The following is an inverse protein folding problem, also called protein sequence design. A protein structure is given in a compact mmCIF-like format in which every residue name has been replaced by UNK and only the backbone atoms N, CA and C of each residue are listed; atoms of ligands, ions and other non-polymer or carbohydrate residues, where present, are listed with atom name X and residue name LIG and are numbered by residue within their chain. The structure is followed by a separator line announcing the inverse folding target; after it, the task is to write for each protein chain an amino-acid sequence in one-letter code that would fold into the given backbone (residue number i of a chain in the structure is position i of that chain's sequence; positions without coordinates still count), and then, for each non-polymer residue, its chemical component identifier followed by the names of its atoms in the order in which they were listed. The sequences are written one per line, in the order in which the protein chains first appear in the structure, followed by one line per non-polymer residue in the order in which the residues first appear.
data_IF_810839539779
#
_entry.id   IF_810839539779
#
_cell.length_a   1.000
_cell.length_b   1.000
_cell.length_c   1.000
_cell.angle_alpha   90.00
_cell.angle_beta   90.00
_cell.angle_gamma   90.00
#
_symmetry.space_group_name_H-M   'P 1'
#
loop_
_entity.id
_entity.type
_entity.pdbx_description
1 polymer ?
#
# COMPACT_ATOMS: atom_id res chain seq x y z
N UNK A 1 -89.53 34.34 -22.70
CA UNK A 1 -90.32 34.52 -23.94
C UNK A 1 -92.20 34.90 -23.35
N UNK A 2 -91.84 36.28 -23.92
CA UNK A 2 -93.64 36.70 -23.65
C UNK A 2 -94.09 37.79 -24.74
N UNK A 3 -94.59 37.29 -25.22
CA UNK A 3 -95.04 38.04 -26.46
C UNK A 3 -94.95 39.78 -26.77
N UNK A 4 -94.41 40.22 -27.99
CA UNK A 4 -94.46 40.97 -28.85
C UNK A 4 -95.91 41.94 -29.05
N UNK A 5 -96.12 42.87 -28.22
CA UNK A 5 -97.57 43.70 -29.22
C UNK A 5 -96.71 44.31 -30.43
N UNK A 6 -96.61 43.18 -31.16
CA UNK A 6 -96.63 44.21 -32.70
C UNK A 6 -98.07 44.42 -32.72
N UNK A 7 -98.66 45.08 -32.50
CA UNK A 7 -99.96 45.54 -32.92
C UNK A 7 -99.73 45.53 -34.73
N UNK A 8 -99.82 45.12 -35.08
CA UNK A 8 -99.60 44.84 -36.81
C UNK A 8 -100.91 45.59 -36.61
N UNK A 9 -101.22 47.16 -37.61
CA UNK A 9 -102.04 47.31 -37.77
C UNK A 9 -103.22 46.72 -38.47
N UNK A 10 -104.58 46.10 -37.78
CA UNK A 10 -105.11 44.72 -38.54
C UNK A 10 -105.97 45.47 -39.67
N UNK A 11 -105.37 45.02 -40.99
CA UNK A 11 -105.66 45.16 -42.44
C UNK A 11 -106.99 44.62 -42.89
N UNK A 12 -107.84 43.55 -41.85
CA UNK A 12 -108.87 42.57 -42.20
C UNK A 12 -110.06 43.67 -42.15
N UNK A 13 -110.82 44.82 -41.57
CA UNK A 13 -111.59 45.42 -41.16
C UNK A 13 -111.68 46.05 -42.18
N UNK A 14 -110.86 46.55 -43.60
CA UNK A 14 -110.45 47.23 -44.76
C UNK A 14 -111.15 46.50 -45.79
N UNK A 15 -111.41 47.25 -46.60
CA UNK A 15 -111.79 46.37 -48.31
C UNK A 15 -110.50 46.39 -48.62
N UNK A 16 -110.90 45.75 -49.92
CA UNK A 16 -108.96 45.22 -50.56
C UNK A 16 -108.37 46.15 -51.14
N UNK A 17 -108.84 47.47 -51.23
CA UNK A 17 -108.27 48.53 -52.34
C UNK A 17 -107.62 49.39 -51.03
N UNK A 18 -108.44 49.35 -50.03
CA UNK A 18 -107.83 50.29 -49.00
C UNK A 18 -106.64 50.08 -48.52
N UNK A 19 -106.78 48.16 -48.12
CA UNK A 19 -106.07 47.46 -47.48
C UNK A 19 -104.52 47.49 -48.10
N UNK A 20 -104.20 47.54 -49.73
CA UNK A 20 -103.45 46.99 -50.41
C UNK A 20 -102.70 48.85 -50.34
N UNK A 21 -103.28 49.98 -50.26
CA UNK A 21 -102.48 51.21 -50.34
C UNK A 21 -102.10 51.35 -49.43
N UNK A 22 -102.83 50.75 -48.15
CA UNK A 22 -102.54 51.66 -47.06
C UNK A 22 -101.00 50.54 -46.30
N UNK A 23 -100.79 49.00 -47.06
CA UNK A 23 -99.90 48.59 -46.77
C UNK A 23 -98.56 49.45 -47.57
N UNK A 24 -98.86 49.32 -49.11
CA UNK A 24 -98.20 49.91 -50.45
C UNK A 24 -97.20 51.21 -49.47
N UNK A 25 -98.53 52.02 -49.49
CA UNK A 25 -97.88 53.45 -48.10
C UNK A 25 -97.09 52.68 -47.52
N UNK A 26 -97.25 52.34 -46.62
CA UNK A 26 -96.45 51.66 -45.28
C UNK A 26 -95.21 51.76 -45.44
N UNK A 27 -94.73 50.74 -46.67
CA UNK A 27 -93.68 50.14 -47.28
C UNK A 27 -93.09 51.26 -47.58
N UNK A 28 -93.63 52.37 -48.64
CA UNK A 28 -92.78 52.99 -49.21
C UNK A 28 -92.46 54.48 -48.17
N UNK A 29 -93.25 54.70 -47.31
CA UNK A 29 -92.94 55.52 -46.06
C UNK A 29 -91.65 54.96 -44.83
N UNK A 30 -91.36 53.93 -44.81
CA UNK A 30 -90.16 53.13 -44.43
C UNK A 30 -89.06 53.15 -45.19
N UNK A 31 -89.39 53.37 -46.68
CA UNK A 31 -88.21 53.88 -47.54
C UNK A 31 -87.55 54.77 -47.41
N UNK A 32 -88.49 55.66 -47.31
CA UNK A 32 -88.24 57.50 -47.31
C UNK A 32 -87.46 57.32 -46.50
N UNK A 33 -88.27 56.92 -44.76
CA UNK A 33 -87.11 56.94 -43.47
C UNK A 33 -85.56 56.63 -43.44
N UNK A 34 -85.79 55.52 -43.90
CA UNK A 34 -84.35 54.96 -44.53
C UNK A 34 -83.61 55.82 -45.43
N UNK A 35 -84.32 56.72 -46.65
CA UNK A 35 -83.38 57.63 -47.10
C UNK A 35 -83.09 58.90 -46.78
N UNK A 36 -83.95 59.09 -45.79
CA UNK A 36 -83.35 60.63 -44.60
C UNK A 36 -81.55 60.33 -44.03
N UNK A 37 -81.24 59.27 -43.62
CA UNK A 37 -80.05 58.56 -43.31
C UNK A 37 -79.38 58.56 -44.21
N UNK A 38 -79.37 58.12 -45.27
CA UNK A 38 -78.48 58.13 -46.67
C UNK A 38 -78.04 59.55 -46.96
N UNK A 39 -79.38 60.67 -47.33
CA UNK A 39 -79.07 61.77 -47.50
C UNK A 39 -78.27 62.53 -46.49
N UNK A 40 -78.64 62.60 -45.14
CA UNK A 40 -77.99 63.25 -44.37
C UNK A 40 -76.18 62.69 -44.48
N UNK A 41 -75.97 61.81 -44.67
CA UNK A 41 -74.81 61.60 -44.53
C UNK A 41 -74.11 61.98 -46.20
N UNK A 42 -75.31 61.67 -47.40
CA UNK A 42 -74.17 62.08 -48.90
C UNK A 42 -74.64 63.83 -48.34
N UNK A 43 -75.02 64.76 -47.85
CA UNK A 43 -74.93 65.82 -47.63
C UNK A 43 -73.51 66.13 -47.07
N UNK A 44 -73.33 65.52 -46.22
CA UNK A 44 -72.17 65.29 -45.04
C UNK A 44 -71.07 65.30 -46.11
N UNK A 45 -70.97 64.26 -46.37
CA UNK A 45 -69.99 63.62 -47.77
C UNK A 45 -69.91 64.86 -49.01
N UNK A 46 -70.71 65.61 -49.24
CA UNK A 46 -70.51 66.41 -50.51
C UNK A 46 -70.32 67.84 -50.21
N UNK A 47 -70.61 68.20 -48.64
CA UNK A 47 -69.94 69.03 -47.59
C UNK A 47 -68.18 68.94 -47.18
N UNK A 48 -68.22 67.89 -46.72
CA UNK A 48 -66.79 67.46 -46.92
C UNK A 48 -65.86 67.65 -48.11
N UNK A 49 -66.07 67.24 -48.91
CA UNK A 49 -66.00 67.39 -50.27
C UNK A 49 -65.50 68.68 -51.16
N UNK A 50 -66.59 69.77 -50.74
CA UNK A 50 -66.58 71.62 -51.27
C UNK A 50 -65.46 72.02 -50.17
N UNK A 51 -65.93 71.62 -48.70
CA UNK A 51 -64.91 72.15 -47.74
C UNK A 51 -63.54 72.01 -47.81
N UNK A 52 -62.93 70.93 -48.58
CA UNK A 52 -61.73 70.31 -48.97
C UNK A 52 -61.46 71.07 -50.45
N UNK A 53 -62.33 71.46 -51.38
CA UNK A 53 -61.52 72.26 -52.87
C UNK A 53 -61.54 73.50 -52.43
N UNK A 54 -62.28 74.57 -51.44
CA UNK A 54 -62.13 76.21 -50.76
C UNK A 54 -61.20 75.89 -50.27
N UNK A 55 -60.52 77.54 -50.58
CA UNK A 55 -59.94 78.10 -49.74
C UNK A 55 -60.15 78.18 -48.06
N UNK A 56 -59.17 78.30 -47.20
CA UNK A 56 -59.22 78.51 -45.63
C UNK A 56 -60.12 79.78 -45.43
N UNK A 57 -61.01 79.93 -44.62
CA UNK A 57 -62.02 80.67 -44.34
C UNK A 57 -63.02 80.63 -45.39
N UNK A 58 -63.05 80.43 -46.35
CA UNK A 58 -64.31 80.46 -47.44
C UNK A 58 -65.59 79.21 -47.13
N UNK A 59 -65.47 78.41 -46.46
CA UNK A 59 -66.49 77.43 -46.55
C UNK A 59 -67.42 78.32 -45.85
N UNK A 60 -67.42 79.06 -44.71
CA UNK A 60 -68.37 79.28 -44.09
C UNK A 60 -69.54 80.11 -44.63
N UNK A 61 -68.40 81.56 -45.37
CA UNK A 61 -69.36 82.29 -46.18
C UNK A 61 -70.52 81.19 -47.65
N UNK A 62 -69.85 80.36 -47.97
CA UNK A 62 -70.66 79.49 -49.27
C UNK A 62 -71.54 78.68 -48.66
N UNK A 63 -71.01 78.53 -47.16
CA UNK A 63 -72.21 77.41 -46.63
C UNK A 63 -73.66 78.51 -46.07
N UNK A 64 -73.26 79.68 -45.90
CA UNK A 64 -74.16 80.80 -45.68
C UNK A 64 -75.16 81.41 -46.75
N UNK A 65 -74.21 81.44 -48.07
CA UNK A 65 -74.84 82.07 -49.33
C UNK A 65 -75.60 80.69 -50.31
N UNK A 66 -75.57 79.56 -50.25
CA UNK A 66 -76.40 78.62 -50.85
C UNK A 66 -76.86 78.15 -50.17
N UNK A 67 -76.96 77.78 -48.61
CA UNK A 67 -78.24 77.07 -47.77
C UNK A 67 -78.76 78.09 -47.00
N UNK A 68 -78.55 79.46 -46.44
CA UNK A 68 -78.31 80.53 -45.11
C UNK A 68 -78.60 79.20 -44.18
N UNK A 69 -77.26 78.52 -44.06
CA UNK A 69 -77.15 77.81 -43.19
C UNK A 69 -75.49 78.19 -41.98
N UNK A 70 -75.49 78.11 -41.00
CA UNK A 70 -74.48 78.30 -40.07
C UNK A 70 -73.35 77.18 -40.69
N UNK A 71 -72.78 77.92 -40.04
CA UNK A 71 -71.10 76.93 -40.27
C UNK A 71 -71.51 75.51 -39.14
N UNK A 72 -72.41 75.58 -38.42
CA UNK A 72 -72.46 74.95 -37.42
C UNK A 72 -73.32 74.07 -37.45
N UNK A 73 -74.60 74.35 -38.35
CA UNK A 73 -75.37 73.28 -39.31
C UNK A 73 -74.52 72.09 -39.93
N UNK A 74 -73.63 72.60 -41.22
CA UNK A 74 -73.15 72.58 -41.85
C UNK A 74 -71.94 71.65 -41.10
N UNK A 75 -71.47 71.58 -39.59
CA UNK A 75 -70.46 71.02 -39.40
C UNK A 75 -71.39 69.58 -38.49
N UNK A 76 -72.80 69.92 -38.50
CA UNK A 76 -73.43 68.63 -37.95
C UNK A 76 -73.40 67.66 -38.72
N UNK A 77 -73.90 67.81 -40.11
CA UNK A 77 -74.08 66.94 -41.72
C UNK A 77 -72.50 66.37 -41.39
N UNK A 78 -71.69 67.13 -41.54
CA UNK A 78 -70.28 66.38 -41.67
C UNK A 78 -69.63 65.52 -40.80
N UNK A 79 -70.00 66.04 -39.53
CA UNK A 79 -69.39 65.24 -37.77
C UNK A 79 -70.28 63.59 -38.06
N UNK A 80 -71.73 63.73 -39.21
CA UNK A 80 -72.75 62.36 -39.05
C UNK A 80 -72.19 61.86 -40.39
N UNK A 81 -71.60 62.05 -41.60
CA UNK A 81 -70.90 61.46 -42.97
C UNK A 81 -69.69 61.19 -42.54
N UNK A 82 -68.99 61.81 -41.23
CA UNK A 82 -67.27 61.01 -40.93
C UNK A 82 -67.40 59.63 -39.61
N UNK A 83 -68.30 60.12 -38.67
CA UNK A 83 -68.70 58.95 -37.85
C UNK A 83 -69.61 57.69 -38.61
N UNK A 84 -70.95 58.08 -38.86
CA UNK A 84 -71.29 57.00 -39.54
C UNK A 84 -71.26 56.49 -40.54
N UNK A 85 -70.45 55.94 -40.89
CA UNK A 85 -69.79 55.64 -42.12
C UNK A 85 -70.97 54.14 -42.53
N UNK A 86 -70.60 53.89 -43.99
CA UNK A 86 -71.93 52.87 -44.77
C UNK A 86 -71.95 51.64 -44.02
N UNK A 87 -71.09 51.21 -43.09
CA UNK A 87 -70.97 50.28 -42.31
C UNK A 87 -71.90 50.18 -41.00
N UNK A 88 -72.94 51.08 -40.91
CA UNK A 88 -73.51 51.25 -39.99
C UNK A 88 -75.27 51.04 -40.60
N UNK A 89 -75.50 50.62 -42.32
CA UNK A 89 -77.10 51.34 -43.20
C UNK A 89 -77.76 50.35 -42.65
N UNK A 90 -77.69 48.97 -41.99
CA UNK A 90 -78.31 48.01 -41.86
C UNK A 90 -78.90 47.68 -40.97
N UNK A 91 -78.81 48.90 -40.18
CA UNK A 91 -79.49 48.95 -38.83
C UNK A 91 -81.04 49.14 -39.05
N UNK A 92 -82.08 48.79 -39.48
CA UNK A 92 -83.12 49.10 -40.03
C UNK A 92 -84.34 49.87 -38.72
N UNK A 93 -83.87 49.98 -37.45
CA UNK A 93 -84.08 50.60 -35.93
C UNK A 93 -83.51 51.78 -35.58
N UNK A 94 -83.01 52.84 -36.59
CA UNK A 94 -81.88 53.80 -36.27
C UNK A 94 -83.06 55.38 -36.32
N UNK A 95 -82.58 55.62 -35.57
CA UNK A 95 -82.91 57.47 -35.12
C UNK A 95 -83.81 58.04 -36.40
N UNK A 96 -84.89 58.34 -37.07
CA UNK A 96 -85.34 59.15 -38.27
C UNK A 96 -85.30 60.33 -38.52
N UNK A 97 -84.99 61.06 -37.00
CA UNK A 97 -84.08 62.64 -36.51
C UNK A 97 -83.17 63.09 -36.94
N UNK A 98 -82.67 63.99 -37.68
CA UNK A 98 -81.18 64.43 -38.09
C UNK A 98 -80.85 64.61 -36.42
N UNK A 99 -80.83 65.66 -35.57
CA UNK A 99 -80.76 65.70 -34.39
C UNK A 99 -80.54 64.47 -33.23
N UNK A 100 -81.48 63.31 -33.64
CA UNK A 100 -81.02 62.04 -33.26
C UNK A 100 -79.93 61.10 -33.68
N UNK A 101 -79.83 61.55 -35.04
CA UNK A 101 -78.67 61.09 -36.05
C UNK A 101 -76.93 61.65 -35.61
N UNK A 102 -77.02 62.99 -35.39
CA UNK A 102 -76.26 63.86 -35.25
C UNK A 102 -75.75 63.48 -33.52
N UNK A 103 -76.69 63.08 -32.66
CA UNK A 103 -76.44 62.77 -31.20
C UNK A 103 -75.65 61.47 -31.62
N UNK A 104 -75.97 60.39 -32.01
CA UNK A 104 -75.39 59.25 -32.53
C UNK A 104 -74.10 59.31 -32.91
N UNK A 105 -73.43 59.68 -33.76
CA UNK A 105 -72.42 60.21 -34.50
C UNK A 105 -71.71 61.12 -33.78
N UNK A 106 -72.15 62.46 -32.60
CA UNK A 106 -71.63 62.58 -31.66
C UNK A 106 -71.05 61.85 -30.46
N UNK A 107 -71.54 60.53 -29.92
CA UNK A 107 -71.51 59.79 -29.41
C UNK A 107 -70.52 58.99 -29.49
N UNK A 108 -70.31 58.65 -31.02
CA UNK A 108 -68.84 58.15 -31.64
C UNK A 108 -67.54 58.65 -31.40
N UNK A 109 -67.66 60.03 -31.35
CA UNK A 109 -66.43 60.52 -30.98
C UNK A 109 -65.35 60.47 -30.17
N UNK A 110 -64.50 60.20 -30.48
CA UNK A 110 -63.45 60.08 -29.88
C UNK A 110 -63.40 58.58 -28.87
N UNK A 111 -64.22 57.69 -29.26
CA UNK A 111 -64.69 56.13 -28.15
C UNK A 111 -64.11 55.36 -29.83
N UNK A 112 -63.38 54.18 -28.73
CA UNK A 112 -63.42 52.84 -29.60
C UNK A 112 -64.12 52.27 -30.01
N UNK A 113 -64.31 51.40 -31.17
CA UNK A 113 -65.10 50.39 -32.15
C UNK A 113 -65.59 49.46 -30.66
N UNK A 114 -65.49 49.10 -29.93
CA UNK A 114 -65.79 48.06 -29.04
C UNK A 114 -67.23 49.17 -28.60
N UNK A 115 -66.95 50.29 -27.59
CA UNK A 115 -67.91 51.40 -27.01
C UNK A 115 -68.72 51.50 -28.34
N UNK A 116 -68.50 52.32 -29.24
CA UNK A 116 -69.44 52.35 -30.77
C UNK A 116 -70.05 51.53 -31.31
N UNK A 117 -69.75 50.00 -31.08
CA UNK A 117 -70.59 49.08 -30.89
C UNK A 117 -71.50 48.92 -29.51
N UNK A 118 -71.44 49.18 -29.02
CA UNK A 118 -72.07 48.81 -27.46
C UNK A 118 -73.43 49.75 -27.66
N UNK A 119 -72.72 51.06 -28.21
CA UNK A 119 -73.49 52.31 -28.13
C UNK A 119 -74.61 51.99 -28.81
N UNK A 120 -74.10 51.18 -30.27
CA UNK A 120 -75.13 50.52 -31.67
C UNK A 120 -76.12 49.69 -30.71
N UNK A 121 -75.73 48.99 -30.20
CA UNK A 121 -76.13 47.96 -29.81
C UNK A 121 -77.74 48.37 -28.71
N UNK A 122 -77.56 49.19 -28.14
CA UNK A 122 -78.54 49.13 -27.47
C UNK A 122 -78.93 50.55 -27.66
N UNK A 123 -78.74 51.21 -28.78
CA UNK A 123 -79.81 52.16 -29.37
C UNK A 123 -80.59 50.76 -30.31
N UNK A 124 -80.12 50.10 -30.63
CA UNK A 124 -80.74 48.98 -31.46
C UNK A 124 -82.14 48.53 -30.49
N UNK A 125 -81.54 48.02 -29.42
CA UNK A 125 -82.45 47.14 -28.33
C UNK A 125 -83.51 48.42 -27.76
N UNK A 126 -83.39 48.93 -27.44
CA UNK A 126 -83.77 50.20 -27.01
C UNK A 126 -84.95 50.53 -27.94
N UNK A 127 -84.86 50.92 -29.18
CA UNK A 127 -85.59 51.72 -30.18
C UNK A 127 -86.82 50.02 -30.32
N UNK A 128 -86.08 48.78 -30.66
CA UNK A 128 -86.92 47.90 -30.42
C UNK A 128 -88.03 47.89 -29.49
N UNK A 129 -87.31 47.83 -28.21
CA UNK A 129 -88.37 47.84 -26.78
C UNK A 129 -89.55 48.98 -26.91
N UNK A 130 -89.36 50.30 -27.35
CA UNK A 130 -89.93 51.20 -27.55
C UNK A 130 -90.86 51.06 -29.11
N UNK A 131 -90.75 50.56 -29.73
CA UNK A 131 -91.22 50.53 -30.90
C UNK A 131 -91.66 51.29 -31.87
N UNK A 132 -90.66 52.48 -31.55
CA UNK A 132 -90.44 53.58 -32.72
C UNK A 132 -89.04 54.51 -32.12
N UNK A 133 -88.26 55.32 -32.94
CA UNK A 133 -87.30 55.47 -33.13
C UNK A 133 -86.48 56.57 -32.02
N UNK A 134 -85.80 56.31 -31.60
CA UNK A 134 -85.31 57.02 -30.22
C UNK A 134 -84.69 58.70 -30.57
N UNK A 135 -85.29 59.32 -29.65
CA UNK A 135 -85.27 60.92 -29.64
C UNK A 135 -83.73 61.23 -29.11
N UNK A 136 -83.27 62.03 -29.71
CA UNK A 136 -82.31 62.75 -29.07
C UNK A 136 -81.50 62.80 -27.67
N UNK A 137 -82.42 62.94 -26.78
CA UNK A 137 -82.19 62.99 -25.13
C UNK A 137 -82.27 60.97 -24.80
N UNK A 138 -82.73 60.16 -25.20
CA UNK A 138 -82.46 58.88 -24.79
C UNK A 138 -81.13 58.76 -25.39
N UNK A 139 -80.50 58.97 -26.55
CA UNK A 139 -79.52 58.68 -26.98
C UNK A 139 -78.62 59.53 -26.70
N UNK A 140 -78.70 60.57 -26.08
CA UNK A 140 -77.45 61.24 -25.15
C UNK A 140 -77.24 60.54 -23.97
N UNK A 141 -78.48 59.80 -23.34
CA UNK A 141 -78.22 59.33 -22.11
C UNK A 141 -77.79 58.20 -22.44
N UNK A 142 -78.29 56.86 -23.18
CA UNK A 142 -77.35 55.61 -23.75
C UNK A 142 -75.65 56.43 -23.37
N UNK A 143 -75.36 57.39 -24.92
CA UNK A 143 -73.97 57.39 -25.02
C UNK A 143 -72.97 57.73 -23.99
N UNK A 144 -74.13 58.55 -22.91
CA UNK A 144 -73.36 58.98 -21.84
C UNK A 144 -73.22 57.85 -20.30
N UNK A 145 -73.91 57.38 -20.80
CA UNK A 145 -73.84 55.84 -19.81
C UNK A 145 -72.68 55.31 -19.94
N UNK A 146 -72.52 54.83 -21.14
CA UNK A 146 -71.87 53.33 -21.92
C UNK A 146 -70.44 54.56 -21.62
N UNK A 147 -70.02 55.60 -22.10
CA UNK A 147 -68.97 55.88 -21.69
C UNK A 147 -68.44 56.45 -20.45
N UNK A 148 -69.21 56.40 -19.81
CA UNK A 148 -68.60 56.59 -18.31
C UNK A 148 -68.71 55.17 -17.71
N UNK A 149 -69.44 53.95 -18.40
CA UNK A 149 -68.73 52.61 -17.86
C UNK A 149 -67.54 52.42 -18.08
N UNK A 150 -66.92 52.74 -19.52
CA UNK A 150 -66.23 52.93 -20.30
C UNK A 150 -64.56 53.29 -19.33
N UNK A 151 -64.93 54.42 -19.11
CA UNK A 151 -63.95 55.29 -18.26
C UNK A 151 -63.52 55.06 -16.90
N UNK A 152 -64.73 54.46 -16.01
CA UNK A 152 -64.61 53.15 -15.48
C UNK A 152 -64.03 51.89 -15.33
N UNK A 153 -64.22 51.56 -16.29
CA UNK A 153 -63.33 49.86 -16.59
C UNK A 153 -61.62 50.29 -17.08
N UNK A 154 -61.40 51.68 -17.46
CA UNK A 154 -60.11 51.77 -17.88
C UNK A 154 -59.75 52.14 -16.45
N UNK A 155 -59.93 53.26 -15.67
CA UNK A 155 -59.27 53.44 -14.12
C UNK A 155 -59.02 51.80 -13.88
N UNK A 156 -60.11 51.13 -13.57
CA UNK A 156 -59.85 50.25 -12.58
C UNK A 156 -58.93 49.35 -13.45
N UNK A 157 -58.43 48.98 -15.01
CA UNK A 157 -57.68 48.39 -15.15
C UNK A 157 -56.41 48.74 -15.15
N UNK A 158 -56.30 50.59 -15.16
CA UNK A 158 -55.14 50.93 -15.12
C UNK A 158 -54.13 50.78 -13.57
N UNK A 159 -55.38 50.91 -12.55
CA UNK A 159 -55.15 50.60 -11.05
C UNK A 159 -54.71 49.20 -10.90
N UNK A 160 -55.06 48.34 -11.80
CA UNK A 160 -54.57 46.60 -11.43
C UNK A 160 -53.40 46.49 -12.23
N UNK A 161 -53.13 47.35 -13.84
CA UNK A 161 -51.44 47.02 -14.36
C UNK A 161 -50.70 47.61 -13.42
N UNK A 162 -51.19 48.88 -12.74
CA UNK A 162 -49.73 49.29 -11.77
C UNK A 162 -49.53 48.38 -10.41
N UNK A 163 -50.67 48.09 -10.14
CA UNK A 163 -50.33 47.00 -8.98
C UNK A 163 -49.99 45.54 -9.28
N UNK A 164 -49.63 45.02 -10.61
CA UNK A 164 -49.11 43.72 -11.09
C UNK A 164 -47.66 44.51 -11.21
N UNK A 165 -47.35 45.71 -12.00
CA UNK A 165 -46.11 45.64 -12.30
C UNK A 165 -45.03 45.94 -10.84
N UNK A 166 -45.93 46.41 -9.73
CA UNK A 166 -45.43 46.84 -8.04
C UNK A 166 -44.77 45.18 -7.90
N UNK A 167 -45.82 44.32 -7.99
CA UNK A 167 -45.79 43.28 -7.76
C UNK A 167 -45.12 42.08 -8.45
N UNK A 168 -44.88 42.45 -9.84
CA UNK A 168 -43.74 42.45 -10.63
C UNK A 168 -41.89 42.27 -10.11
N UNK A 169 -42.07 43.57 -10.24
CA UNK A 169 -40.59 44.30 -9.37
C UNK A 169 -40.11 44.09 -7.87
N UNK A 170 -41.20 43.90 -7.09
CA UNK A 170 -41.16 43.07 -5.91
C UNK A 170 -40.10 41.26 -6.17
N UNK A 171 -41.30 40.77 -6.78
CA UNK A 171 -40.57 39.74 -6.96
C UNK A 171 -39.60 39.57 -8.04
N UNK A 172 -39.22 40.28 -8.98
CA UNK A 172 -37.95 40.70 -9.25
C UNK A 172 -36.76 40.78 -8.51
N UNK A 173 -37.08 41.36 -7.75
CA UNK A 173 -35.99 41.62 -6.39
C UNK A 173 -35.71 40.71 -5.70
N UNK A 174 -36.64 39.96 -5.42
CA UNK A 174 -36.49 39.01 -4.79
C UNK A 174 -35.66 37.57 -5.28
N UNK A 175 -35.84 37.55 -6.39
CA UNK A 175 -35.25 36.67 -7.43
C UNK A 175 -33.92 36.76 -7.07
N UNK A 176 -33.39 38.05 -7.84
CA UNK A 176 -32.53 38.66 -8.00
C UNK A 176 -31.27 38.59 -6.44
N UNK A 177 -32.21 38.22 -5.31
CA UNK A 177 -31.07 38.22 -4.14
C UNK A 177 -31.18 37.01 -3.43
N UNK A 178 -32.29 35.60 -3.85
CA UNK A 178 -31.80 34.14 -3.80
C UNK A 178 -31.07 34.05 -5.46
N UNK A 179 -30.58 34.70 -6.73
CA UNK A 179 -29.48 34.12 -7.49
C UNK A 179 -27.98 34.48 -6.68
N UNK A 180 -28.15 35.72 -5.72
CA UNK A 180 -26.61 36.33 -5.37
C UNK A 180 -26.46 35.38 -4.28
N UNK A 181 -27.49 34.87 -3.17
CA UNK A 181 -27.15 33.63 -2.50
C UNK A 181 -26.55 31.98 -2.93
N UNK A 182 -27.76 32.16 -4.05
CA UNK A 182 -27.06 30.26 -4.58
C UNK A 182 -25.74 30.82 -5.20
N UNK A 183 -25.56 31.53 -5.73
CA UNK A 183 -24.05 31.55 -6.55
C UNK A 183 -22.91 31.71 -5.15
N UNK A 184 -23.16 32.19 -4.18
CA UNK A 184 -22.26 32.25 -2.98
C UNK A 184 -21.80 30.71 -2.58
N UNK A 185 -23.06 30.15 -2.59
CA UNK A 185 -23.10 28.99 -1.99
C UNK A 185 -22.25 27.86 -3.28
N UNK A 186 -22.35 28.09 -4.39
CA UNK A 186 -21.77 27.61 -5.45
C UNK A 186 -20.29 27.96 -5.23
N UNK A 187 -19.64 28.89 -5.43
CA UNK A 187 -18.80 29.07 -5.05
C UNK A 187 -17.81 28.47 -3.55
N UNK A 188 -18.68 28.64 -2.44
CA UNK A 188 -18.20 27.67 -0.73
C UNK A 188 -18.05 25.76 -1.91
N UNK A 189 -19.22 25.76 -2.39
CA UNK A 189 -19.10 24.23 -2.66
C UNK A 189 -17.64 23.33 -3.47
N UNK A 190 -17.39 24.62 -4.51
CA UNK A 190 -16.24 24.67 -5.25
C UNK A 190 -15.44 24.46 -4.52
N UNK A 191 -15.31 25.40 -3.60
CA UNK A 191 -14.04 25.66 -2.99
C UNK A 191 -13.32 24.05 -1.95
N UNK A 192 -14.69 23.55 -1.31
CA UNK A 192 -14.66 22.01 -0.87
C UNK A 192 -14.36 20.98 -1.92
N UNK A 193 -15.06 21.44 -2.84
CA UNK A 193 -14.13 20.09 -3.67
C UNK A 193 -13.28 20.09 -4.47
N UNK A 194 -12.64 21.50 -4.39
CA UNK A 194 -10.98 21.35 -4.61
C UNK A 194 -9.92 20.88 -3.56
N UNK A 195 -10.42 21.77 -2.28
CA UNK A 195 -10.42 20.75 -1.22
C UNK A 195 -9.87 19.18 -0.82
N UNK A 196 -11.14 18.46 -1.63
CA UNK A 196 -11.36 17.16 -1.26
C UNK A 196 -10.55 16.46 -2.41
N UNK A 197 -10.38 17.08 -3.87
CA UNK A 197 -8.79 16.82 -4.49
C UNK A 197 -8.11 16.79 -4.39
N UNK A 198 -7.51 17.78 -3.41
CA UNK A 198 -6.61 17.57 -2.97
C UNK A 198 -5.73 16.98 -1.98
N UNK A 199 -6.52 16.60 -0.70
CA UNK A 199 -6.92 15.53 0.00
C UNK A 199 -6.72 14.21 -0.55
N UNK A 200 -7.37 13.97 -1.67
CA UNK A 200 -7.10 12.67 -2.07
C UNK A 200 -6.17 12.77 -3.25
N UNK A 201 -5.61 13.41 -3.94
CA UNK A 201 -4.00 13.73 -4.28
C UNK A 201 -3.24 12.93 -3.38
N UNK A 202 -3.16 13.45 -2.30
CA UNK A 202 -2.00 13.56 -1.18
C UNK A 202 -2.56 11.98 -0.42
N UNK A 203 -3.85 11.57 -0.64
CA UNK A 203 -3.83 10.27 -0.18
C UNK A 203 -3.26 9.42 -1.11
N UNK A 204 -3.08 9.47 -1.80
CA UNK A 204 -3.12 8.50 -2.99
C UNK A 204 -1.43 8.83 -3.21
N UNK A 205 -0.82 9.65 -2.96
CA UNK A 205 0.44 10.12 -2.46
C UNK A 205 1.23 9.32 -1.15
N UNK A 206 0.81 9.78 -0.63
CA UNK A 206 0.52 8.53 0.94
C UNK A 206 0.69 7.04 0.65
N UNK A 207 0.00 6.51 -0.10
CA UNK A 207 -0.45 5.14 -0.10
C UNK A 207 0.61 4.47 -1.31
N UNK A 208 1.34 5.66 -2.13
CA UNK A 208 2.75 4.80 -2.79
C UNK A 208 3.70 4.87 -1.78
N UNK A 209 3.71 5.93 -1.03
CA UNK A 209 5.01 6.17 -0.03
C UNK A 209 4.78 4.40 0.59
N UNK A 210 3.71 4.02 1.33
CA UNK A 210 3.23 3.75 2.54
C UNK A 210 4.07 1.81 1.82
N UNK A 211 3.58 1.69 0.27
CA UNK A 211 4.05 0.82 -0.94
C UNK A 211 5.15 0.45 -0.86
N UNK A 212 6.11 1.39 -0.88
CA UNK A 212 7.67 1.86 -1.33
C UNK A 212 8.12 1.13 0.21
N UNK A 213 7.57 1.57 1.41
CA UNK A 213 8.44 1.06 2.60
C UNK A 213 8.17 0.08 2.79
N UNK A 214 7.00 -0.55 2.53
CA UNK A 214 6.81 -2.20 2.94
C UNK A 214 7.81 -3.11 2.05
N UNK A 215 8.11 -2.94 0.62
CA UNK A 215 9.12 -3.32 -0.27
C UNK A 215 10.50 -2.93 0.27
N UNK A 216 10.72 -1.75 0.95
CA UNK A 216 12.18 -1.40 1.43
C UNK A 216 12.67 -2.46 2.47
N UNK A 217 11.17 -2.55 3.68
CA UNK A 217 11.40 -3.34 4.58
C UNK A 217 11.71 -4.82 4.24
N UNK A 218 10.83 -5.20 3.18
CA UNK A 218 11.11 -6.95 2.98
C UNK A 218 12.55 -7.05 2.17
N UNK A 219 13.11 -5.73 1.50
CA UNK A 219 14.49 -6.01 0.94
C UNK A 219 15.74 -6.14 2.26
N UNK A 220 15.06 -5.07 3.29
CA UNK A 220 16.00 -5.45 4.66
C UNK A 220 16.33 -6.85 5.01
N UNK A 221 14.94 -7.25 4.93
CA UNK A 221 14.61 -8.84 5.59
C UNK A 221 15.42 -9.45 4.88
N UNK A 222 15.49 -9.47 3.19
CA UNK A 222 16.23 -10.59 2.71
C UNK A 222 17.52 -10.17 3.26
N UNK A 223 18.19 -9.31 2.86
CA UNK A 223 19.70 -8.55 3.17
C UNK A 223 20.39 -9.39 4.70
N UNK A 224 19.33 -8.91 6.16
CA UNK A 224 19.40 -9.49 7.26
C UNK A 224 19.75 -11.16 6.96
N UNK A 225 18.75 -11.96 6.78
CA UNK A 225 18.98 -12.92 6.48
C UNK A 225 20.01 -13.73 5.48
N UNK A 226 20.35 -12.85 4.54
CA UNK A 226 21.66 -13.25 3.90
C UNK A 226 22.86 -12.92 4.75
N UNK A 227 22.78 -11.94 5.31
CA UNK A 227 24.19 -11.65 6.37
C UNK A 227 24.42 -12.15 7.55
N UNK A 228 22.95 -13.32 7.63
CA UNK A 228 23.48 -14.25 9.03
C UNK A 228 23.83 -15.56 8.38
N UNK A 229 23.34 -15.79 7.46
CA UNK A 229 23.76 -17.25 6.51
C UNK A 229 25.35 -16.98 5.84
N UNK A 230 25.85 -15.21 5.94
CA UNK A 230 27.14 -15.20 5.51
C UNK A 230 27.68 -15.57 7.00
N UNK A 231 27.21 -14.76 8.11
CA UNK A 231 28.17 -15.00 9.30
C UNK A 231 28.30 -16.85 9.92
N UNK A 232 26.86 -17.32 9.62
CA UNK A 232 26.90 -18.69 10.35
C UNK A 232 27.91 -19.52 8.84
N UNK A 233 28.06 -19.32 7.94
CA UNK A 233 29.18 -20.09 7.07
C UNK A 233 30.62 -19.97 7.26
N UNK A 234 30.87 -18.46 7.49
CA UNK A 234 31.97 -18.00 7.94
C UNK A 234 32.77 -18.47 9.49
N UNK A 235 31.41 -18.54 10.59
CA UNK A 235 32.10 -19.11 11.70
C UNK A 235 32.23 -20.52 11.35
N UNK A 236 31.59 -21.35 10.52
CA UNK A 236 32.03 -22.81 10.59
C UNK A 236 33.50 -23.12 9.63
N UNK A 237 33.71 -21.93 8.83
CA UNK A 237 35.03 -21.93 8.22
C UNK A 237 36.20 -21.67 9.24
N UNK A 238 35.97 -20.91 9.75
CA UNK A 238 36.60 -20.06 11.18
C UNK A 238 37.20 -21.57 12.23
N UNK A 239 35.98 -21.91 12.23
CA UNK A 239 35.77 -23.14 13.58
C UNK A 239 36.82 -24.09 12.69
N UNK A 240 36.51 -24.62 11.29
CA UNK A 240 36.98 -25.70 10.54
C UNK A 240 39.08 -25.40 10.62
N UNK A 241 38.99 -24.56 9.96
CA UNK A 241 40.64 -23.79 10.31
C UNK A 241 41.04 -23.88 11.43
N UNK A 242 40.47 -23.74 12.80
CA UNK A 242 40.84 -24.16 14.24
C UNK A 242 41.08 -26.00 14.22
N UNK A 243 40.22 -26.64 14.35
CA UNK A 243 40.05 -27.85 14.22
C UNK A 243 41.34 -28.25 13.35
N UNK A 244 41.49 -27.95 12.17
CA UNK A 244 42.79 -28.26 11.00
C UNK A 244 44.11 -28.08 11.59
N UNK A 245 44.32 -27.16 12.17
CA UNK A 245 45.29 -26.47 12.91
C UNK A 245 45.70 -27.14 14.04
N UNK A 246 45.06 -27.61 14.98
CA UNK A 246 44.87 -28.55 16.04
C UNK A 246 45.06 -29.67 15.82
N UNK A 247 44.93 -30.53 14.81
CA UNK A 247 45.01 -31.86 14.21
C UNK A 247 46.17 -31.89 13.64
N UNK A 248 46.88 -30.52 13.02
CA UNK A 248 48.27 -30.83 12.52
C UNK A 248 49.02 -30.50 14.03
N UNK A 249 48.89 -29.68 14.78
CA UNK A 249 49.61 -29.66 16.41
C UNK A 249 50.02 -31.01 16.41
N UNK A 250 48.80 -32.19 16.73
CA UNK A 250 48.38 -33.28 17.45
C UNK A 250 49.54 -34.22 16.58
N UNK A 251 49.58 -34.08 15.16
CA UNK A 251 50.10 -35.43 14.55
C UNK A 251 51.82 -34.71 14.41
N UNK A 252 52.10 -33.56 14.70
CA UNK A 252 53.08 -33.22 14.80
C UNK A 252 53.76 -33.61 15.93
N UNK A 253 52.89 -33.84 17.36
CA UNK A 253 53.20 -34.26 18.37
C UNK A 253 53.43 -35.95 18.40
N UNK A 254 52.50 -36.68 17.66
CA UNK A 254 52.08 -37.58 17.88
C UNK A 254 53.82 -38.81 16.85
N UNK A 255 54.23 -38.05 15.58
CA UNK A 255 55.60 -38.20 14.65
C UNK A 255 56.58 -37.99 15.99
N UNK A 256 56.84 -36.86 17.02
CA UNK A 256 57.72 -36.47 17.53
C UNK A 256 58.09 -38.25 18.72
N UNK A 257 56.65 -38.22 19.37
CA UNK A 257 56.29 -39.63 20.52
C UNK A 257 57.02 -41.10 19.89
N UNK A 258 56.29 -41.54 18.41
CA UNK A 258 56.73 -42.01 18.18
C UNK A 258 58.40 -42.27 17.52
N UNK A 259 58.84 -41.27 17.24
CA UNK A 259 60.48 -40.94 17.26
C UNK A 259 60.70 -41.05 18.54
N UNK A 260 60.42 -40.88 19.70
CA UNK A 260 61.21 -41.00 20.85
C UNK A 260 61.29 -42.37 21.34
N UNK A 261 59.97 -42.60 21.18
CA UNK A 261 59.82 -44.28 21.14
C UNK A 261 60.67 -44.98 20.36
N UNK A 262 60.79 -44.73 19.18
CA UNK A 262 61.92 -45.62 18.42
C UNK A 262 63.15 -45.36 18.91
N UNK A 263 63.85 -43.97 19.46
CA UNK A 263 65.03 -43.64 20.39
C UNK A 263 65.00 -44.82 21.21
N UNK A 264 64.31 -44.94 22.43
CA UNK A 264 63.72 -45.39 23.59
C UNK A 264 64.21 -47.17 23.34
N UNK A 265 63.05 -47.46 22.66
CA UNK A 265 63.71 -49.02 21.91
C UNK A 265 64.71 -49.27 21.47
N UNK A 266 65.89 -48.40 20.58
CA UNK A 266 67.21 -48.62 20.43
C UNK A 266 68.01 -48.59 21.46
N UNK A 267 67.80 -47.98 22.47
CA UNK A 267 68.62 -47.99 23.67
C UNK A 267 68.42 -49.41 24.67
N UNK A 268 67.04 -49.47 24.34
CA UNK A 268 66.61 -51.04 25.24
C UNK A 268 67.21 -52.05 24.59
N UNK A 269 67.43 -52.19 23.42
CA UNK A 269 68.06 -53.23 22.67
C UNK A 269 70.36 -53.11 22.64
N UNK A 270 70.66 -52.28 22.92
CA UNK A 270 71.63 -51.74 22.73
C UNK A 270 72.18 -52.29 24.96
N UNK A 271 71.02 -51.68 25.84
CA UNK A 271 71.21 -52.28 26.86
C UNK A 271 71.43 -53.91 27.39
N UNK A 272 69.87 -54.41 26.82
CA UNK A 272 70.29 -56.18 26.25
C UNK A 272 71.32 -56.75 26.51
N UNK A 273 72.40 -55.85 24.70
CA UNK A 273 73.45 -56.60 24.48
C UNK A 273 74.28 -56.61 25.79
N UNK A 274 74.64 -55.47 26.14
CA UNK A 274 75.58 -55.06 27.06
C UNK A 274 75.22 -56.12 28.84
N UNK A 275 74.06 -56.22 28.93
CA UNK A 275 73.64 -57.49 29.47
C UNK A 275 73.95 -58.44 29.98
N UNK A 276 73.77 -59.35 28.40
CA UNK A 276 74.32 -60.67 27.95
C UNK A 276 75.80 -60.72 28.07
N UNK A 277 76.41 -59.96 28.02
CA UNK A 277 78.12 -59.91 27.70
C UNK A 277 78.27 -59.68 29.26
N UNK A 278 77.81 -59.13 30.34
CA UNK A 278 78.02 -58.93 31.63
C UNK A 278 77.93 -60.50 32.21
N UNK A 279 76.88 -60.79 31.78
CA UNK A 279 76.06 -62.84 32.35
C UNK A 279 77.29 -63.63 32.00
N UNK A 280 77.89 -63.22 30.73
CA UNK A 280 78.93 -64.64 30.38
C UNK A 280 80.21 -64.20 30.97
N UNK A 281 80.62 -63.07 31.70
CA UNK A 281 82.14 -62.48 32.40
C UNK A 281 81.38 -63.10 34.26
N UNK A 282 80.52 -63.12 34.22
CA UNK A 282 79.98 -63.17 35.38
C UNK A 282 80.39 -64.79 35.91
N UNK A 283 79.49 -65.73 35.05
CA UNK A 283 79.70 -67.40 34.94
C UNK A 283 81.80 -67.57 34.67
N UNK A 284 82.20 -66.71 33.99
CA UNK A 284 83.57 -67.29 34.02
C UNK A 284 84.51 -66.94 35.11
N UNK A 285 84.24 -65.54 35.88
CA UNK A 285 84.99 -65.63 37.62
C UNK A 285 84.49 -66.63 38.18
N UNK A 286 83.05 -66.94 38.22
CA UNK A 286 82.35 -67.95 39.01
C UNK A 286 83.83 -69.50 39.08
N UNK A 287 84.06 -69.37 37.50
CA UNK A 287 84.73 -71.11 37.91
C UNK A 287 86.68 -70.53 37.96
N UNK A 288 87.03 -69.20 37.84
CA UNK A 288 87.99 -69.29 38.20
C UNK A 288 88.31 -69.52 39.75
N UNK A 289 87.04 -68.86 40.73
CA UNK A 289 87.26 -68.60 42.08
C UNK A 289 87.27 -70.14 42.51
N UNK A 290 85.95 -71.23 41.65
CA UNK A 290 86.21 -72.30 42.37
C UNK A 290 88.17 -73.11 42.27
N UNK A 291 88.05 -72.58 41.04
CA UNK A 291 89.83 -73.33 40.97
C UNK A 291 90.68 -72.81 41.67
N UNK A 292 90.75 -71.70 41.92
CA UNK A 292 92.07 -70.77 43.54
C UNK A 292 91.40 -71.81 44.92
N UNK A 293 89.97 -71.79 45.09
CA UNK A 293 89.66 -73.13 46.41
C UNK A 293 90.48 -74.39 46.28
N UNK A 294 90.13 -74.82 45.19
CA UNK A 294 91.19 -76.79 45.00
C UNK A 294 92.29 -76.12 45.50
N UNK A 295 93.00 -75.50 44.56
CA UNK A 295 94.82 -75.01 44.76
C UNK A 295 95.00 -74.54 45.98
N UNK A 296 94.13 -74.02 47.25
CA UNK A 296 94.03 -74.14 48.71
C UNK A 296 94.36 -75.26 49.69
N UNK A 297 93.28 -76.19 49.38
CA UNK A 297 93.38 -77.30 50.36
C UNK A 297 93.97 -78.03 49.46
N UNK A 298 95.11 -77.89 48.19
CA UNK A 298 95.99 -79.13 47.67
C UNK A 298 97.59 -78.98 48.12
N UNK A 299 97.60 -77.35 49.09
CA UNK A 299 98.81 -76.70 49.70
C UNK A 299 99.23 -77.32 50.85
N UNK A 300 97.80 -77.51 51.73
CA UNK A 300 97.71 -77.57 52.85
C UNK A 300 98.35 -79.44 53.19
N UNK A 301 97.68 -80.21 52.24
CA UNK A 301 97.83 -81.30 52.28
C UNK A 301 99.24 -81.71 51.96
N UNK A 302 100.09 -81.06 51.00
CA UNK A 302 101.80 -80.96 50.51
C UNK A 302 102.37 -81.02 51.97
N UNK A 303 101.69 -79.85 53.11
CA UNK A 303 102.82 -79.21 53.72
C UNK A 303 102.66 -80.45 55.19
N UNK A 304 101.59 -81.13 55.62
CA UNK A 304 101.10 -81.99 56.48
C UNK A 304 101.98 -83.52 55.98
N UNK A 305 101.85 -84.04 55.21
CA UNK A 305 102.87 -85.30 54.48
C UNK A 305 103.99 -84.92 54.55
N UNK A 306 104.50 -83.36 54.07
CA UNK A 306 106.47 -83.60 54.40
C UNK A 306 106.77 -83.55 55.71
N UNK A 307 106.26 -83.21 57.00
CA UNK A 307 106.47 -83.20 57.68
C UNK A 307 106.71 -84.15 58.79
N UNK A 308 105.70 -85.26 58.25
CA UNK A 308 105.64 -86.57 59.14
C UNK A 308 106.77 -87.50 58.34
N UNK A 309 107.22 -87.49 57.09
CA UNK A 309 108.22 -87.73 56.42
C UNK A 309 109.82 -87.10 57.14
N UNK A 310 110.31 -86.09 57.53
CA UNK A 310 110.68 -85.53 57.96
C UNK A 310 111.00 -85.71 59.52
N UNK A 311 110.03 -86.49 60.34
CA UNK A 311 109.61 -87.02 61.74
C UNK A 311 110.04 -88.24 61.93
N UNK A 312 110.14 -89.66 60.63
CA UNK A 312 110.62 -90.45 60.50
C UNK A 312 112.28 -91.03 60.38
N UNK A 313 112.75 -90.05 59.21
CA UNK A 313 113.60 -89.88 59.13
C UNK A 313 114.56 -89.11 60.50
N UNK A 314 114.30 -88.31 61.41
CA UNK A 314 115.08 -88.00 62.05
C UNK A 314 114.77 -89.16 63.86
N UNK A 315 113.52 -89.83 63.77
CA UNK A 315 113.80 -91.13 64.72
C UNK A 315 114.72 -92.29 64.03
N UNK A 316 115.01 -92.60 63.04
CA UNK A 316 115.78 -93.47 62.38
C UNK A 316 117.44 -93.45 62.87
N UNK A 317 117.72 -92.03 62.78
CA UNK A 317 119.26 -91.41 63.17
C UNK A 317 119.46 -91.48 64.64
N UNK A 318 118.77 -91.38 65.82
CA UNK A 318 118.95 -91.62 66.68
C UNK A 318 119.01 -93.23 67.51
N UNK A 319 118.98 -94.31 66.80
CA UNK A 319 118.93 -95.59 66.92
C UNK A 319 120.34 -96.02 67.73
N UNK A 320 120.40 -96.52 68.88
CA UNK A 320 122.05 -97.04 69.27
C UNK A 320 122.03 -97.87 68.06
N UNK A 321 123.94 -98.34 68.45
CA UNK A 321 124.40 -99.85 67.84
C UNK A 321 123.75 -100.82 68.07
N UNK A 322 123.15 -101.70 67.34
CA UNK A 322 122.21 -103.12 67.56
C UNK A 322 123.17 -103.87 67.78
N UNK A 323 124.65 -104.07 67.45
CA UNK A 323 125.28 -105.12 67.61
C UNK A 323 125.97 -105.58 68.75
N UNK A 324 125.19 -104.96 70.07
CA UNK A 324 125.43 -105.24 71.30
C UNK A 324 124.40 -105.71 72.24
N UNK A 325 123.47 -106.48 71.39
CA UNK A 325 122.33 -107.06 71.74
C UNK A 325 122.42 -108.63 72.02
N UNK A 326 121.76 -109.11 73.14
CA UNK A 326 121.88 -110.32 73.55
C UNK A 326 120.60 -111.40 72.83
N UNK A 327 120.98 -112.63 72.41
CA UNK A 327 119.92 -113.46 72.10
C UNK A 327 118.84 -113.49 72.24
N UNK A 328 118.52 -112.78 73.89
CA UNK A 328 117.09 -112.89 75.27
C UNK A 328 116.53 -111.21 74.00
N UNK A 329 117.41 -110.17 73.83
CA UNK A 329 117.17 -108.68 73.25
C UNK A 329 116.78 -108.60 72.06
N UNK A 330 117.75 -109.43 70.54
CA UNK A 330 117.13 -109.55 69.50
C UNK A 330 115.53 -110.19 69.92
N UNK A 331 114.90 -111.14 70.43
CA UNK A 331 113.32 -110.95 70.09
C UNK A 331 112.50 -109.79 70.80
N UNK A 332 112.83 -109.11 71.16
CA UNK A 332 112.41 -108.00 71.62
C UNK A 332 112.10 -107.08 70.52
N UNK A 333 113.36 -106.55 69.96
CA UNK A 333 113.56 -105.28 69.19
C UNK A 333 113.01 -105.66 67.31
N UNK A 334 113.04 -107.21 66.98
CA UNK A 334 113.07 -107.02 66.04
C UNK A 334 111.21 -107.06 65.61
N UNK A 335 110.05 -107.14 66.22
CA UNK A 335 109.30 -106.70 65.76
C UNK A 335 109.11 -104.93 65.82
N UNK A 336 109.36 -104.24 66.34
CA UNK A 336 109.72 -102.57 66.45
C UNK A 336 110.04 -102.05 65.24
N UNK A 337 111.34 -102.71 65.13
CA UNK A 337 111.92 -102.00 63.80
C UNK A 337 111.10 -102.71 62.78
N UNK A 338 110.45 -103.92 62.51
CA UNK A 338 109.17 -103.83 61.35
C UNK A 338 108.33 -103.23 61.39
N UNK A 339 107.36 -101.99 62.39
CA UNK A 339 106.53 -101.72 62.23
C UNK A 339 107.20 -100.07 61.77
N UNK A 340 108.12 -99.53 62.11
CA UNK A 340 108.97 -98.13 61.51
C UNK A 340 109.38 -98.17 60.37
N UNK A 341 109.83 -99.73 59.55
CA UNK A 341 109.87 -99.34 58.34
C UNK A 341 108.38 -99.34 57.22
N UNK A 342 107.47 -100.64 57.89
CA UNK A 342 106.10 -99.98 57.25
C UNK A 342 105.37 -98.63 56.81
N UNK A 343 105.67 -97.80 58.53
CA UNK A 343 105.56 -97.04 58.49
C UNK A 343 106.09 -95.55 57.58
N UNK A 344 107.42 -95.95 57.46
CA UNK A 344 108.01 -94.94 56.13
C UNK A 344 107.98 -95.16 54.77
N UNK A 345 107.81 -96.47 54.54
CA UNK A 345 107.52 -97.00 53.33
C UNK A 345 106.06 -96.56 52.71
N UNK A 346 105.18 -96.16 53.61
CA UNK A 346 103.81 -95.74 53.66
C UNK A 346 104.00 -94.34 53.42
N UNK A 347 104.19 -93.54 53.85
CA UNK A 347 104.56 -91.97 53.85
C UNK A 347 105.60 -91.97 52.77
N UNK A 348 106.58 -92.81 52.16
CA UNK A 348 107.09 -92.38 50.98
C UNK A 348 106.12 -92.21 49.66
N UNK A 349 105.38 -93.49 49.94
CA UNK A 349 104.16 -93.44 48.99
C UNK A 349 103.15 -92.51 48.68
N UNK A 350 103.29 -92.22 49.60
CA UNK A 350 102.00 -90.56 49.21
C UNK A 350 102.83 -89.79 48.93
N UNK A 351 103.79 -89.16 49.22
CA UNK A 351 104.28 -88.40 48.73
C UNK A 351 104.83 -88.59 47.48
N UNK A 352 104.92 -89.48 47.13
CA UNK A 352 105.61 -89.97 45.81
C UNK A 352 104.03 -89.92 44.70
N UNK A 353 102.79 -90.44 44.89
CA UNK A 353 101.81 -89.72 44.45
C UNK A 353 101.31 -88.07 44.40
N UNK A 354 101.90 -87.75 45.50
CA UNK A 354 101.65 -86.12 45.05
C UNK A 354 102.16 -85.52 44.32
N UNK A 355 103.64 -85.91 44.09
CA UNK A 355 104.56 -85.41 43.29
C UNK A 355 104.66 -85.74 42.07
N UNK A 356 103.95 -86.64 41.60
CA UNK A 356 103.51 -87.37 40.37
C UNK A 356 102.01 -86.34 39.94
N UNK A 357 101.34 -85.83 41.09
CA UNK A 357 100.27 -85.43 40.65
C UNK A 357 100.61 -84.23 39.66
N UNK A 358 101.32 -83.39 40.73
CA UNK A 358 101.90 -81.98 40.35
C UNK A 358 102.35 -81.92 39.29
N UNK A 359 103.64 -83.42 38.75
CA UNK A 359 103.68 -83.15 37.53
C UNK A 359 102.81 -83.19 36.39
N UNK A 360 101.99 -83.87 36.34
CA UNK A 360 100.60 -84.37 35.72
C UNK A 360 99.49 -82.79 35.57
N UNK A 361 99.95 -82.06 36.65
CA UNK A 361 98.92 -80.49 36.45
C UNK A 361 99.96 -79.43 35.64
N UNK A 362 100.84 -79.86 36.06
CA UNK A 362 101.92 -79.12 35.51
C UNK A 362 102.28 -78.99 33.63
N UNK A 363 102.07 -80.18 33.16
CA UNK A 363 102.35 -80.83 32.16
C UNK A 363 101.12 -80.72 31.31
N UNK A 364 99.48 -80.74 32.45
CA UNK A 364 98.30 -79.78 32.12
C UNK A 364 98.42 -78.31 31.81
N UNK A 365 99.48 -77.51 32.34
CA UNK A 365 99.44 -76.58 32.48
C UNK A 365 100.24 -76.04 31.01
N UNK A 366 99.29 -74.92 30.24
CA UNK A 366 100.32 -74.67 29.03
C UNK A 366 100.70 -73.08 29.88
N UNK A 367 101.64 -73.47 29.79
CA UNK A 367 102.44 -71.52 30.49
C UNK A 367 102.15 -70.34 29.70
N UNK A 368 102.06 -70.84 28.35
CA UNK A 368 102.21 -69.66 27.45
C UNK A 368 101.12 -68.54 27.69
N UNK A 369 99.70 -68.93 28.14
CA UNK A 369 98.24 -68.56 28.79
C UNK A 369 98.36 -67.98 29.88
N UNK A 370 99.26 -68.01 30.27
CA UNK A 370 99.21 -66.84 32.04
C UNK A 370 99.78 -66.15 31.55
N UNK A 371 100.54 -65.14 30.82
CA UNK A 371 101.27 -63.82 29.97
C UNK A 371 99.84 -63.24 29.48
N UNK A 372 99.35 -63.81 28.96
CA UNK A 372 98.28 -63.03 28.53
C UNK A 372 97.15 -62.54 29.05
N UNK A 373 97.19 -63.33 30.63
CA UNK A 373 96.05 -62.37 31.78
C UNK A 373 96.53 -61.13 32.48
N UNK A 374 97.91 -60.89 32.82
CA UNK A 374 97.87 -59.90 33.14
C UNK A 374 98.15 -59.03 32.67
N UNK A 375 98.60 -58.87 31.21
CA UNK A 375 97.97 -57.36 30.51
C UNK A 375 96.40 -56.82 30.07
N UNK A 376 95.51 -57.27 30.64
CA UNK A 376 94.45 -57.45 30.14
C UNK A 376 93.70 -56.48 31.43
N UNK A 377 94.44 -56.18 31.87
CA UNK A 377 93.68 -55.74 33.25
C UNK A 377 94.50 -54.36 33.65
N UNK A 378 94.68 -53.32 32.49
CA UNK A 378 94.80 -52.13 32.22
C UNK A 378 94.23 -51.92 31.20
N UNK A 379 93.34 -51.63 31.05
CA UNK A 379 92.18 -50.45 30.51
C UNK A 379 90.68 -51.04 30.76
N UNK A 380 90.40 -49.99 31.80
CA UNK A 380 89.38 -49.19 32.10
C UNK A 380 88.87 -48.26 31.42
N UNK A 381 88.11 -47.98 31.29
CA UNK A 381 87.04 -47.37 29.85
C UNK A 381 87.44 -45.56 30.48
N UNK A 382 88.11 -44.78 29.42
CA UNK A 382 87.91 -43.31 29.49
C UNK A 382 86.42 -42.59 29.50
N UNK A 383 85.78 -42.09 30.49
CA UNK A 383 84.39 -41.54 30.16
C UNK A 383 84.76 -40.38 29.24
N UNK A 384 83.81 -40.25 27.86
CA UNK A 384 83.06 -38.85 28.12
C UNK A 384 81.68 -39.60 27.47
#
# INVERSE_FOLDING_TARGET
MSNLSTEKFDYSGLDIATASLAKESAIEIKAREKAIWENIIEIGNKLIAVKKALPHGSFGKWVKSEFEWSQITAGKYIKVAQELSSNYKDSYNLPNSFEAIYQLASGFSKTDETTKEQILNEVKNKTQEKGKALTEKEIKEITAKIKSEYEARISILEGQLEQTEIESDSRLTQIVSLESSLRFKEEKYEAQNQTIKEMEDKKQVFFEKELELAQQKKELGDKQVEIDTLIDKKAKLLAQEEIDREKARLLGKEQELEEQIRKTKNELKEAKKLRGEAETDAYRLKKFVNWMGALETFTENINENSLELFRAINSLQSLPDLSILTQEDQKIVSPQIRILIEQYDEARINYGKATQKITQLLNQLNLNTFNDVIEAEVIMPKKR
#
